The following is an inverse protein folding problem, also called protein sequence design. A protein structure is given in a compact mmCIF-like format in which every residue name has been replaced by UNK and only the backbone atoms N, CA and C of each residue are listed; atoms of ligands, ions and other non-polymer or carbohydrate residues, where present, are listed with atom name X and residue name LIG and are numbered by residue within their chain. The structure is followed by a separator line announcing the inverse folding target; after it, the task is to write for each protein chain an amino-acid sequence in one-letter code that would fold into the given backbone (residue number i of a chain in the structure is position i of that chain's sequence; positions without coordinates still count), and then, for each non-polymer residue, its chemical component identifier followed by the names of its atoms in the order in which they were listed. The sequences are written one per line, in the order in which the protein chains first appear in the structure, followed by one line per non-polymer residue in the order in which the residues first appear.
data_IF_532019315655
#
_entry.id   IF_532019315655
#
_cell.length_a   1.000
_cell.length_b   1.000
_cell.length_c   1.000
_cell.angle_alpha   90.00
_cell.angle_beta   90.00
_cell.angle_gamma   90.00
#
_symmetry.space_group_name_H-M   'P 1'
#
loop_
_entity.id
_entity.type
_entity.pdbx_description
1 polymer ?
#
# COMPACT_ATOMS: atom_id res chain seq x y z
N UNK A 1 0.18 -21.08 0.47
CA UNK A 1 -0.38 -20.12 -0.52
C UNK A 1 -0.74 -18.81 1.23
N UNK A 2 -0.04 -17.97 1.30
CA UNK A 2 -0.60 -16.54 2.07
C UNK A 2 -1.02 -16.01 1.43
N UNK A 3 -2.54 -15.89 2.46
CA UNK A 3 -3.53 -14.95 1.61
C UNK A 3 -2.81 -13.44 2.46
N UNK A 4 -3.04 -12.42 1.58
CA UNK A 4 -2.84 -10.70 1.90
C UNK A 4 -4.09 -10.91 2.75
N UNK A 5 -3.72 -10.64 4.57
CA UNK A 5 -4.98 -10.58 5.65
C UNK A 5 -6.19 -9.43 4.83
N UNK A 6 -7.36 -9.91 5.01
CA UNK A 6 -8.55 -9.39 4.89
C UNK A 6 -8.64 -8.07 5.50
N UNK A 7 -8.03 -7.99 6.45
CA UNK A 7 -8.07 -6.39 6.83
C UNK A 7 -7.25 -5.32 6.01
N UNK A 8 -6.41 -5.99 4.81
CA UNK A 8 -5.87 -4.78 3.94
C UNK A 8 -7.26 -4.23 3.00
N UNK A 9 -7.78 -5.23 2.81
CA UNK A 9 -9.45 -4.50 2.59
C UNK A 9 -9.73 -4.48 3.01
N UNK A 10 -10.26 -4.25 4.07
CA UNK A 10 -11.38 -3.46 5.36
C UNK A 10 -10.27 -1.82 5.43
N UNK A 11 -9.50 -2.05 5.38
CA UNK A 11 -8.66 -0.12 5.60
C UNK A 11 -8.43 0.24 4.16
N UNK A 12 -8.23 -0.78 3.29
CA UNK A 12 -7.51 0.03 1.76
C UNK A 12 -8.57 0.12 0.32
N UNK A 13 -9.57 -1.38 1.05
CA UNK A 13 -10.61 -1.69 0.18
C UNK A 13 -11.48 -0.54 -0.76
N UNK A 14 -11.46 0.09 -1.76
CA UNK A 14 -11.99 1.17 -2.51
C UNK A 14 -11.95 0.50 -4.13
N UNK A 15 -13.11 0.72 -4.22
CA UNK A 15 -14.03 0.28 -5.57
C UNK A 15 -12.99 1.27 -6.97
N UNK A 16 -12.65 1.97 -6.37
CA UNK A 16 -11.98 3.53 -7.30
C UNK A 16 -10.98 2.45 -7.73
N UNK A 17 -9.67 1.85 -6.55
CA UNK A 17 -8.45 1.27 -6.75
C UNK A 17 -8.80 0.52 -7.51
N UNK A 18 -9.78 -0.28 -7.34
CA UNK A 18 -10.11 -1.97 -7.88
C UNK A 18 -10.19 -1.36 -9.44
N UNK A 19 -10.97 -0.30 -10.03
CA UNK A 19 -11.08 0.05 -11.41
C UNK A 19 -9.65 0.42 -11.73
N UNK A 20 -8.91 1.53 -10.91
CA UNK A 20 -7.52 1.58 -11.74
C UNK A 20 -6.76 0.34 -11.84
N UNK A 21 -6.62 -0.77 -11.22
CA UNK A 21 -6.12 -1.98 -11.17
C UNK A 21 -6.53 -2.51 -12.67
N UNK A 22 -7.49 -2.68 -12.75
CA UNK A 22 -8.18 -3.12 -14.17
C UNK A 22 -8.07 -2.23 -15.15
N UNK A 23 -7.61 -1.02 -15.40
CA UNK A 23 -7.73 -0.39 -16.14
C UNK A 23 -5.67 -0.36 -16.84
N UNK A 24 -5.03 -0.45 -15.30
CA UNK A 24 -3.59 -0.31 -15.69
C UNK A 24 -3.41 -1.80 -16.06
N UNK A 25 -3.74 -2.98 -16.15
CA UNK A 25 -3.68 -4.35 -16.22
C UNK A 25 -4.27 -4.23 -17.65
N UNK A 26 -5.25 -3.88 -18.28
CA UNK A 26 -5.73 -3.71 -19.46
C UNK A 26 -4.52 -2.59 -20.14
N UNK A 27 -3.88 -1.94 -19.95
CA UNK A 27 -3.17 -0.74 -20.67
C UNK A 27 -2.03 -1.50 -21.05
N UNK A 28 -1.22 -2.51 -20.37
CA UNK A 28 -0.56 -3.28 -20.82
C UNK A 28 -0.54 -4.80 -21.22
N UNK A 29 -1.86 -5.09 -21.52
CA UNK A 29 -2.33 -6.07 -21.92
C UNK A 29 -2.21 -7.38 -21.19
N UNK A 30 -1.69 -7.94 -19.80
CA UNK A 30 -1.74 -8.46 -19.04
C UNK A 30 -2.79 -9.14 -18.55
N UNK A 31 -4.47 -8.80 -19.01
CA UNK A 31 -5.17 -9.86 -18.49
C UNK A 31 -6.05 -10.96 -19.39
N UNK A 32 -6.07 -11.85 -18.52
CA UNK A 32 -6.91 -13.11 -19.22
C UNK A 32 -8.39 -12.81 -18.81
N UNK A 33 -9.33 -13.60 -19.68
CA UNK A 33 -10.72 -13.28 -19.35
C UNK A 33 -10.92 -13.90 -18.22
N UNK A 34 -10.35 -14.96 -17.54
CA UNK A 34 -11.20 -15.05 -16.18
C UNK A 34 -10.39 -14.16 -14.95
N UNK A 35 -9.05 -13.66 -15.16
CA UNK A 35 -8.79 -12.92 -14.16
C UNK A 35 -9.46 -11.40 -14.42
N UNK A 36 -10.34 -10.91 -15.15
CA UNK A 36 -10.99 -9.47 -15.07
C UNK A 36 -11.87 -10.31 -14.17
N UNK A 37 -12.67 -11.20 -14.41
CA UNK A 37 -13.53 -11.79 -13.48
C UNK A 37 -13.34 -11.51 -11.98
N UNK A 38 -12.22 -11.62 -11.82
CA UNK A 38 -11.50 -12.04 -10.35
C UNK A 38 -11.29 -10.74 -9.32
N UNK A 39 -10.56 -10.02 -10.54
CA UNK A 39 -10.74 -8.44 -10.23
C UNK A 39 -11.56 -7.44 -10.39
N UNK A 40 -12.93 -7.95 -10.82
CA UNK A 40 -14.54 -7.22 -10.32
C UNK A 40 -15.00 -7.71 -8.93
N UNK A 41 -14.95 -8.97 -9.13
CA UNK A 41 -16.09 -9.75 -7.84
C UNK A 41 -15.21 -10.28 -7.14
N UNK A 42 -13.65 -10.68 -6.90
CA UNK A 42 -12.85 -11.38 -5.98
C UNK A 42 -12.97 -10.36 -4.86
N UNK A 43 -12.10 -10.84 -3.78
CA UNK A 43 -11.17 -10.10 -2.69
C UNK A 43 -10.22 -8.94 -2.90
N UNK A 44 -10.32 -7.90 -2.49
CA UNK A 44 -9.60 -6.77 -3.09
C UNK A 44 -8.13 -6.75 -2.53
N UNK A 45 -7.77 -7.78 -1.60
CA UNK A 45 -6.28 -8.27 -1.36
C UNK A 45 -5.80 -9.06 -2.88
N UNK A 46 -6.85 -9.83 -3.37
CA UNK A 46 -6.04 -10.60 -4.53
C UNK A 46 -5.96 -9.95 -5.89
N UNK A 47 -6.79 -8.92 -5.96
CA UNK A 47 -6.85 -7.88 -7.00
C UNK A 47 -5.35 -7.25 -6.91
N UNK A 48 -5.53 -6.72 -5.55
CA UNK A 48 -4.15 -5.79 -4.96
C UNK A 48 -2.52 -7.20 -5.32
N UNK A 49 -2.91 -8.56 -5.28
CA UNK A 49 -1.64 -9.42 -5.60
C UNK A 49 -1.66 -9.84 -7.28
N UNK A 50 -2.73 -10.12 -7.81
CA UNK A 50 -2.73 -9.92 -9.11
C UNK A 50 -1.98 -8.62 -9.98
N UNK A 51 -2.50 -8.03 -9.59
CA UNK A 51 -1.86 -6.21 -9.77
C UNK A 51 -0.41 -6.33 -9.74
N UNK A 52 0.15 -6.82 -9.00
CA UNK A 52 1.69 -6.42 -8.56
C UNK A 52 2.14 -7.77 -9.30
N UNK A 53 1.70 -9.36 -9.34
CA UNK A 53 2.00 -10.15 -10.40
C UNK A 53 2.14 -10.11 -11.29
N UNK A 54 1.82 -8.70 -12.04
CA UNK A 54 0.95 -8.48 -13.68
C UNK A 54 2.05 -7.54 -14.04
N UNK A 55 1.83 -6.56 -13.29
CA UNK A 55 2.72 -5.19 -13.59
C UNK A 55 3.93 -5.60 -12.74
N UNK A 56 4.41 -5.88 -12.35
CA UNK A 56 6.20 -6.93 -11.62
C UNK A 56 7.12 -7.36 -13.25
N UNK A 57 8.00 -6.06 -13.20
CA UNK A 57 8.70 -6.10 -14.35
C UNK A 57 8.35 -5.45 -15.32
N UNK A 58 7.06 -5.21 -15.64
CA UNK A 58 6.83 -4.12 -17.10
C UNK A 58 7.37 -2.74 -17.20
N UNK A 59 8.14 -2.75 -18.40
CA UNK A 59 8.50 -1.95 -18.78
C UNK A 59 7.90 -0.72 -18.98
N UNK A 60 7.78 0.47 -18.07
CA UNK A 60 7.18 1.60 -18.12
C UNK A 60 7.08 2.50 -19.77
N UNK A 61 8.33 2.51 -20.26
CA UNK A 61 8.98 3.23 -21.39
C UNK A 61 8.27 2.30 -22.19
N UNK A 62 7.92 0.51 -22.75
CA UNK A 62 6.55 0.34 -23.53
C UNK A 62 5.25 0.47 -23.53
N UNK A 63 5.18 0.90 -22.41
CA UNK A 63 3.58 1.70 -22.11
C UNK A 63 3.25 2.60 -22.85
N UNK A 64 2.21 2.89 -23.48
CA UNK A 64 1.34 4.06 -24.26
C UNK A 64 1.66 5.63 -23.13
N UNK A 65 2.09 6.53 -23.22
CA UNK A 65 2.81 7.60 -22.60
C UNK A 65 1.85 8.66 -21.94
N UNK A 66 0.22 8.09 -22.36
CA UNK A 66 -1.24 8.55 -21.72
C UNK A 66 -1.49 7.49 -20.52
N UNK A 67 -0.76 6.46 -20.81
CA UNK A 67 -1.13 5.19 -19.32
C UNK A 67 -0.04 4.90 -18.15
N UNK A 68 0.78 5.73 -18.99
CA UNK A 68 2.27 5.25 -18.23
C UNK A 68 2.06 5.47 -16.55
N UNK A 69 1.27 7.32 -16.43
CA UNK A 69 1.66 7.36 -14.80
C UNK A 69 0.31 6.00 -13.85
N UNK A 70 -0.41 6.11 -14.56
CA UNK A 70 -1.54 5.12 -14.43
C UNK A 70 -0.84 3.36 -13.84
N UNK A 71 -0.02 3.01 -14.62
CA UNK A 71 0.25 1.68 -14.46
C UNK A 71 1.56 1.86 -13.47
N UNK A 72 2.05 2.63 -13.72
CA UNK A 72 3.07 3.21 -12.28
C UNK A 72 2.87 3.39 -10.84
N UNK A 73 1.46 4.15 -10.96
CA UNK A 73 0.84 4.25 -9.99
C UNK A 73 0.20 3.09 -9.11
N UNK A 74 -0.53 1.90 -10.09
CA UNK A 74 -0.55 0.75 -10.39
C UNK A 74 0.00 -0.17 -9.48
N UNK A 75 0.79 -0.51 -9.98
CA UNK A 75 2.54 -0.83 -9.77
C UNK A 75 2.85 -0.47 -8.20
N UNK A 76 3.05 0.66 -8.09
CA UNK A 76 3.54 1.28 -6.36
C UNK A 76 2.45 0.66 -5.77
N UNK A 77 0.80 0.98 -5.66
CA UNK A 77 -0.06 0.98 -4.88
C UNK A 77 -0.19 -0.65 -4.61
N UNK A 78 -0.39 -1.60 -5.41
CA UNK A 78 0.05 -2.80 -5.07
C UNK A 78 0.60 -3.94 -4.87
N UNK A 79 2.25 -3.09 -4.66
CA UNK A 79 3.14 -3.50 -4.00
C UNK A 79 3.20 -2.96 -2.21
N UNK A 80 2.81 -1.91 -2.27
CA UNK A 80 2.64 -1.84 -0.69
C UNK A 80 1.30 -1.64 0.16
N UNK A 81 -0.31 -2.13 -0.80
CA UNK A 81 -0.48 -2.70 -0.12
C UNK A 81 -0.23 -4.26 0.45
N UNK A 82 0.27 -5.50 -0.41
CA UNK A 82 1.14 -6.69 -0.27
C UNK A 82 1.52 -5.97 1.55
N UNK A 83 2.47 -5.26 1.27
CA UNK A 83 3.65 -5.11 2.35
C UNK A 83 2.53 -4.54 3.55
N UNK A 84 2.24 -3.65 3.44
CA UNK A 84 1.35 -3.23 4.19
C UNK A 84 0.09 -3.75 4.92
N UNK A 85 -0.53 -4.93 4.59
CA UNK A 85 -0.79 -6.44 4.74
C UNK A 85 0.03 -7.07 5.43
N UNK A 86 1.27 -7.68 5.10
CA UNK A 86 2.14 -8.00 6.37
C UNK A 86 2.90 -7.37 7.50
N UNK A 87 2.68 -5.72 7.16
CA UNK A 87 3.16 -5.36 8.84
C UNK A 87 1.66 -5.48 9.37
N UNK A 88 0.45 -5.41 9.03
CA UNK A 88 -0.99 -5.40 10.54
C UNK A 88 -1.00 -6.78 10.65
N UNK A 89 -0.47 -7.69 9.62
CA UNK A 89 -0.31 -9.36 10.36
C UNK A 89 1.00 -9.19 11.35
N UNK A 90 1.92 -8.68 11.31
CA UNK A 90 3.07 -8.90 11.60
C UNK A 90 2.76 -8.29 13.74
N UNK A 91 1.94 -7.10 13.42
CA UNK A 91 1.65 -6.20 14.44
C UNK A 91 0.33 -6.68 15.38
N UNK A 92 -0.32 -7.53 14.84
CA UNK A 92 -1.17 -8.28 14.98
C UNK A 92 -0.98 -9.25 15.80
N UNK A 93 -0.09 -10.04 15.51
CA UNK A 93 0.50 -11.22 16.25
C UNK A 93 1.38 -11.11 17.43
N UNK A 94 1.78 -9.75 17.14
CA UNK A 94 3.23 -9.70 18.46
C UNK A 94 2.00 -8.67 19.02
N UNK A 95 0.22 -8.75 18.84
CA UNK A 95 -0.11 -8.23 20.16
C UNK A 95 0.02 -6.64 20.58
N UNK A 96 0.66 -5.55 19.16
CA UNK A 96 0.93 -4.67 19.52
C UNK A 96 -0.27 -3.73 19.11
N UNK A 97 -0.29 -2.70 19.88
CA UNK A 97 -1.69 -1.48 19.68
C UNK A 97 -1.32 -0.42 19.41
N UNK A 98 -1.82 0.73 18.55
CA UNK A 98 -2.14 2.27 18.37
C UNK A 98 -1.51 2.13 19.75
N UNK A 99 -0.06 3.48 19.64
CA UNK A 99 0.12 4.12 20.64
C UNK A 99 -0.07 5.68 20.60
N UNK A 100 0.02 6.40 21.52
CA UNK A 100 -0.64 8.00 21.67
C UNK A 100 0.17 8.94 20.91
N UNK A 101 1.44 8.33 19.98
CA UNK A 101 2.90 9.19 19.28
C UNK A 101 1.94 8.90 17.84
N UNK A 102 0.90 8.15 17.35
CA UNK A 102 0.84 8.14 16.12
C UNK A 102 0.92 9.52 15.18
N UNK A 103 0.42 10.56 15.39
CA UNK A 103 0.10 12.11 15.10
C UNK A 103 1.72 12.43 14.51
N UNK A 104 2.83 12.13 15.64
CA UNK A 104 4.33 12.21 15.09
C UNK A 104 5.06 11.23 13.87
N UNK A 105 4.43 10.10 14.19
CA UNK A 105 4.88 8.94 13.05
C UNK A 105 4.23 9.43 11.76
N UNK A 106 2.57 9.71 11.82
CA UNK A 106 2.12 10.34 10.66
C UNK A 106 2.64 11.46 9.92
N UNK A 107 3.33 12.73 10.94
CA UNK A 107 3.92 14.06 10.03
C UNK A 107 5.11 12.90 9.62
N UNK A 108 5.99 12.28 10.56
CA UNK A 108 7.13 11.71 9.79
C UNK A 108 6.84 11.05 8.39
N UNK A 109 5.77 9.89 8.49
CA UNK A 109 5.82 9.54 6.91
C UNK A 109 5.39 10.24 6.08
N UNK A 110 4.69 11.56 6.59
CA UNK A 110 4.27 12.47 5.39
C UNK A 110 5.25 12.98 4.90
N UNK A 111 6.49 13.16 5.53
CA UNK A 111 7.51 14.30 5.14
C UNK A 111 8.54 13.06 4.31
N UNK A 112 8.64 12.45 5.00
CA UNK A 112 9.53 10.98 4.04
C UNK A 112 8.74 10.34 3.11
N UNK A 113 7.28 10.39 2.62
CA UNK A 113 7.02 9.66 1.56
C UNK A 113 7.18 10.83 0.44
N UNK A 114 6.75 12.29 1.09
CA UNK A 114 6.74 13.67 0.05
C UNK A 114 8.12 13.96 -1.08
N UNK A 115 9.17 13.48 -0.03
CA UNK A 115 10.59 13.79 -0.20
C UNK A 115 10.77 12.34 -1.37
N UNK A 116 10.71 11.12 -1.32
CA UNK A 116 10.93 9.56 -1.42
C UNK A 116 9.84 10.30 -2.95
N UNK A 117 8.79 10.51 -3.11
CA UNK A 117 8.23 10.61 -4.39
C UNK A 117 8.51 11.37 -5.50
N UNK A 118 9.76 12.84 -4.93
CA UNK A 118 10.04 13.73 -5.70
C UNK A 118 11.37 13.12 -6.47
N UNK A 119 11.48 11.93 -6.20
CA UNK A 119 13.00 10.96 -7.12
C UNK A 119 12.38 10.72 -8.65
N UNK A 120 13.07 10.91 -9.68
CA UNK A 120 12.92 10.76 -10.47
C UNK A 120 12.11 9.77 -10.93
N UNK A 121 13.37 8.26 -10.40
CA UNK A 121 12.81 6.76 -10.58
C UNK A 121 11.54 6.28 -10.25
N UNK A 122 10.87 7.15 -9.37
CA UNK A 122 9.82 6.91 -8.13
C UNK A 122 8.70 7.16 -8.71
N UNK A 123 8.75 7.26 -10.67
CA UNK A 123 6.73 7.41 -10.81
C UNK A 123 5.89 6.65 -10.16
N UNK A 124 4.84 7.10 -9.81
CA UNK A 124 3.54 6.64 -9.23
C UNK A 124 3.43 6.40 -7.68
N UNK A 125 4.33 6.70 -6.95
CA UNK A 125 4.65 6.39 -5.80
C UNK A 125 4.00 7.54 -4.85
N UNK A 126 3.59 9.25 -5.80
CA UNK A 126 3.06 9.88 -4.90
C UNK A 126 1.56 9.46 -4.87
N UNK A 127 1.03 9.08 -5.44
CA UNK A 127 -0.26 8.46 -5.57
C UNK A 127 -0.97 7.80 -4.67
N UNK A 128 0.36 6.43 -4.91
CA UNK A 128 0.47 5.65 -3.91
C UNK A 128 0.09 6.06 -1.85
N UNK A 129 1.35 6.88 -1.99
CA UNK A 129 1.94 7.56 -0.61
C UNK A 129 0.37 8.26 0.20
N UNK A 130 -0.44 9.38 -0.71
CA UNK A 130 -0.87 9.72 -0.55
C UNK A 130 -2.10 8.84 -0.30
N UNK A 131 -2.97 8.20 -0.66
CA UNK A 131 -3.58 7.09 -0.92
C UNK A 131 -3.47 6.10 0.56
N UNK A 132 -2.62 5.52 0.66
CA UNK A 132 -1.94 5.00 1.85
C UNK A 132 -2.20 5.99 3.19
N UNK A 133 -1.23 7.06 3.43
CA UNK A 133 -1.79 7.79 4.42
C UNK A 133 -2.86 8.08 4.85
N UNK A 134 -3.19 8.72 3.85
CA UNK A 134 -4.94 9.50 4.04
C UNK A 134 -5.57 8.29 4.48
N UNK A 135 -5.68 6.78 4.20
CA UNK A 135 -6.41 5.60 4.96
C UNK A 135 -6.10 5.22 6.19
N UNK A 136 -4.51 5.18 6.72
CA UNK A 136 -4.32 4.91 8.04
C UNK A 136 -4.39 6.22 8.63
N UNK A 137 -4.24 7.66 8.17
CA UNK A 137 -5.41 8.55 9.20
C UNK A 137 -6.27 8.60 9.53
N UNK A 138 -7.13 8.29 8.33
CA UNK A 138 -8.80 8.37 8.55
C UNK A 138 -8.93 6.75 9.88
N UNK A 139 -8.38 6.01 9.44
CA UNK A 139 -8.24 4.43 10.40
C UNK A 139 -7.97 5.21 11.83
N UNK A 140 -6.88 5.87 12.35
CA UNK A 140 -6.30 6.62 14.01
C UNK A 140 -7.12 7.66 14.22
N UNK A 141 -8.08 8.56 13.18
CA UNK A 141 -8.70 9.45 13.45
C UNK A 141 -9.77 9.31 14.44
N UNK A 142 -10.31 8.35 14.37
CA UNK A 142 -11.70 8.25 14.56
C UNK A 142 -12.06 7.05 15.88
N UNK A 143 -13.19 7.11 16.60
CA UNK A 143 -13.96 6.30 17.10
C UNK A 143 -14.11 4.48 16.75
N UNK A 144 -13.40 4.64 15.43
CA UNK A 144 -13.14 3.15 15.24
C UNK A 144 -12.77 2.40 15.98
N UNK A 145 -12.90 1.06 15.59
CA UNK A 145 -12.56 -0.11 16.30
C UNK A 145 -11.24 -0.14 16.58
N UNK A 146 -10.66 -0.88 18.28
CA UNK A 146 -9.22 -0.40 18.08
C UNK A 146 -8.34 -1.35 17.09
N UNK A 147 -9.32 -2.69 16.38
CA UNK A 147 -8.72 -3.21 15.50
C UNK A 147 -8.15 -2.35 14.47
N UNK A 148 -9.25 -0.75 13.75
CA UNK A 148 -8.99 -0.58 12.26
C UNK A 148 -7.66 0.60 12.93
N UNK A 149 -7.68 1.00 14.27
CA UNK A 149 -7.06 2.06 14.63
C UNK A 149 -5.18 1.12 14.92
N UNK A 150 -5.13 -0.08 15.38
CA UNK A 150 -4.12 -1.27 15.12
C UNK A 150 -3.03 -0.99 13.44
N UNK A 151 -4.34 -1.15 12.80
CA UNK A 151 -4.20 -1.65 11.27
C UNK A 151 -3.58 -0.58 10.86
N UNK A 152 -3.83 0.59 10.86
CA UNK A 152 -3.56 2.08 10.46
C UNK A 152 -2.27 2.58 11.33
N UNK A 153 -2.09 2.74 12.43
CA UNK A 153 -0.16 2.56 12.98
C UNK A 153 0.48 1.56 12.44
N UNK A 154 -0.31 0.33 12.27
CA UNK A 154 1.00 -0.38 11.56
C UNK A 154 1.28 -0.36 10.42
N UNK A 155 0.47 -0.01 9.52
CA UNK A 155 1.00 0.81 8.07
C UNK A 155 2.22 1.83 8.26
N UNK A 156 1.65 2.82 9.32
CA UNK A 156 2.85 3.90 9.25
C UNK A 156 3.84 3.71 10.16
N UNK A 157 4.02 2.59 10.64
CA UNK A 157 5.19 2.11 11.36
C UNK A 157 6.05 1.09 10.26
N UNK A 158 5.52 0.59 9.37
CA UNK A 158 5.44 0.09 7.72
C UNK A 158 6.27 0.92 7.05
N UNK A 159 5.72 2.05 6.63
CA UNK A 159 6.28 3.25 6.20
C UNK A 159 7.28 4.10 6.62
N UNK A 160 7.47 4.24 8.02
CA UNK A 160 8.71 4.98 8.70
C UNK A 160 9.65 4.14 8.60
N UNK A 161 9.91 2.54 8.64
CA UNK A 161 10.91 1.62 8.71
C UNK A 161 11.47 1.87 7.53
N UNK A 162 10.94 1.92 6.04
CA UNK A 162 12.13 2.16 5.21
C UNK A 162 13.12 3.39 5.29
N UNK A 163 12.69 4.31 6.57
CA UNK A 163 13.53 5.56 6.75
C UNK A 163 14.34 5.50 7.80
N UNK A 164 14.41 4.40 8.31
CA UNK A 164 15.02 4.01 9.92
C UNK A 164 16.28 4.42 10.25
N UNK A 165 17.09 4.84 9.15
CA UNK A 165 18.58 6.11 9.15
C UNK A 165 18.12 7.52 9.50
N UNK A 166 16.86 8.01 9.26
CA UNK A 166 16.55 9.41 9.12
C UNK A 166 16.74 9.96 10.24
N UNK A 167 17.25 11.59 10.67
CA UNK A 167 16.69 12.46 11.95
C UNK A 167 15.19 12.59 11.94
N UNK A 168 14.71 11.84 12.85
CA UNK A 168 13.74 11.84 13.77
C UNK A 168 12.85 10.67 13.93
N UNK A 169 13.50 9.52 13.18
CA UNK A 169 12.90 8.22 13.15
C UNK A 169 12.88 8.27 15.31
N UNK A 170 12.04 7.27 15.27
CA UNK A 170 11.66 6.27 16.68
C UNK A 170 12.21 4.96 16.67
N UNK A 171 13.03 4.53 17.24
CA UNK A 171 12.99 2.68 17.39
C UNK A 171 11.69 2.19 17.86
N UNK A 172 10.57 2.95 18.50
CA UNK A 172 9.45 2.54 18.43
C UNK A 172 8.40 1.94 17.43
N UNK A 173 9.17 2.85 16.47
CA UNK A 173 8.25 2.48 15.12
C UNK A 173 8.72 1.34 14.17
N UNK A 174 9.71 0.94 14.28
CA UNK A 174 10.65 -0.23 13.88
C UNK A 174 9.34 -1.28 13.77
N UNK A 175 9.29 -1.88 12.91
CA UNK A 175 8.31 -2.93 12.17
C UNK A 175 8.98 -3.85 11.18
N UNK A 176 9.46 -4.99 11.36
CA UNK A 176 10.03 -6.04 10.66
C UNK A 176 8.67 -6.23 9.73
N UNK A 177 8.92 -6.22 8.45
CA UNK A 177 7.97 -6.64 7.50
C UNK A 177 8.98 -7.47 5.80
N UNK A 178 8.31 -8.62 5.95
CA UNK A 178 9.05 -9.26 4.81
C UNK A 178 8.68 -8.21 3.41
N UNK A 179 9.64 -9.00 2.29
CA UNK A 179 9.54 -8.10 0.83
C UNK A 179 8.49 -8.75 0.19
N UNK A 180 8.07 -7.88 -0.47
CA UNK A 180 6.90 -8.61 -1.52
C UNK A 180 7.53 -9.35 -2.84
N UNK A 181 7.05 -10.32 -2.86
CA UNK A 181 8.15 -11.67 -3.29
C UNK A 181 7.01 -12.06 -4.60
#
# INVERSE_FOLDING_TARGET
MFKIPDRVADLFGDQTIRVEFQQALLAVGQVQGYEMKYLEDGPFSEAARITHERLHGVDLQAVPEGQRSLVAGARALSRRLITSGYAIHQAAKAGERAQGDWSDLLAFAREKCAGSAQIADNAGWERCYTYILDRAEAALESERSAEDRDAGYAVLRHLASFYRADAGFQPSWYIQVPEAS
#
